data_IF_728917177799
#
_entry.id   IF_728917177799
#
_cell.length_a   1.000
_cell.length_b   1.000
_cell.length_c   1.000
_cell.angle_alpha   90.00
_cell.angle_beta   90.00
_cell.angle_gamma   90.00
#
_symmetry.space_group_name_H-M   'P 1'
#
loop_
_entity.id
_entity.type
_entity.pdbx_description
1 polymer ?
#
# COMPACT_ATOMS: atom_id res chain seq x y z
N UNK A 1 22.11 13.44 -4.20
CA UNK A 1 22.25 14.01 -2.79
C UNK A 1 23.37 13.85 -1.94
N UNK A 2 23.47 15.53 -2.10
CA UNK A 2 25.04 15.55 -0.99
C UNK A 2 24.61 15.69 0.08
N UNK A 3 25.89 15.53 0.85
CA UNK A 3 26.26 15.82 2.58
C UNK A 3 25.34 16.84 2.93
N UNK A 4 24.00 16.88 3.56
CA UNK A 4 22.99 17.61 4.55
C UNK A 4 21.83 17.98 3.71
N UNK A 5 21.54 17.23 2.78
CA UNK A 5 20.28 17.53 1.81
C UNK A 5 19.60 15.80 1.86
N UNK A 6 19.02 15.53 2.51
CA UNK A 6 18.33 14.73 2.53
C UNK A 6 16.91 14.32 1.72
N UNK A 7 16.96 13.43 0.85
CA UNK A 7 15.47 12.97 0.34
C UNK A 7 14.84 11.71 0.31
N UNK A 8 13.85 11.62 0.82
CA UNK A 8 13.23 10.02 0.91
C UNK A 8 12.57 9.48 -0.19
N UNK A 9 13.75 8.73 -0.51
CA UNK A 9 13.84 7.99 -2.49
C UNK A 9 12.14 6.78 -2.06
N UNK A 10 11.79 6.95 -3.19
CA UNK A 10 10.60 5.54 -3.43
C UNK A 10 10.84 4.62 -4.57
N UNK A 11 10.37 3.59 -4.59
CA UNK A 11 10.86 2.91 -6.10
C UNK A 11 10.01 3.57 -7.80
N UNK A 12 10.83 3.49 -8.27
CA UNK A 12 10.64 3.95 -9.51
C UNK A 12 9.07 3.76 -10.74
N UNK A 13 8.98 4.84 -10.77
CA UNK A 13 7.41 4.78 -11.18
C UNK A 13 6.41 4.75 -10.18
N UNK A 14 6.37 4.52 -9.27
CA UNK A 14 6.03 4.74 -7.47
C UNK A 14 5.27 5.70 -6.83
N UNK A 15 4.66 6.47 -7.53
CA UNK A 15 3.75 7.77 -7.41
C UNK A 15 3.13 7.23 -5.98
N UNK A 16 2.18 6.01 -5.82
CA UNK A 16 1.55 5.68 -4.52
C UNK A 16 2.07 5.84 -3.78
N UNK A 17 3.62 4.56 -3.24
CA UNK A 17 4.24 4.57 -2.23
C UNK A 17 4.65 6.18 -1.79
N UNK A 18 4.98 7.23 -3.12
CA UNK A 18 5.13 8.83 -2.48
C UNK A 18 4.14 8.85 -1.69
N UNK A 19 3.10 8.98 -1.69
CA UNK A 19 1.47 9.68 -1.58
C UNK A 19 1.39 8.95 0.24
N UNK A 20 1.50 7.60 0.33
CA UNK A 20 1.72 7.27 1.15
C UNK A 20 2.75 7.27 2.32
N UNK A 21 4.26 7.85 2.12
CA UNK A 21 4.94 7.89 2.74
C UNK A 21 4.36 9.28 3.49
N UNK A 22 4.11 10.35 2.23
CA UNK A 22 4.05 11.83 2.83
C UNK A 22 2.52 11.51 3.70
N UNK A 23 1.79 10.65 3.47
CA UNK A 23 0.61 10.53 4.88
C UNK A 23 1.40 10.14 5.74
N UNK A 24 1.95 9.17 5.63
CA UNK A 24 3.11 8.65 7.22
C UNK A 24 3.41 9.99 7.64
N UNK A 25 4.36 10.63 6.97
CA UNK A 25 4.67 12.34 7.43
C UNK A 25 4.32 13.25 8.00
N UNK A 26 2.80 13.28 7.03
CA UNK A 26 1.58 14.41 8.13
C UNK A 26 0.84 14.05 9.26
N UNK A 27 0.42 12.67 9.39
CA UNK A 27 0.08 11.53 10.29
C UNK A 27 0.76 12.07 11.91
N UNK A 28 1.95 12.71 11.54
CA UNK A 28 2.92 13.17 13.20
C UNK A 28 1.99 14.20 13.49
N UNK A 29 1.10 15.09 12.99
CA UNK A 29 0.78 16.60 12.89
C UNK A 29 -0.54 16.38 13.12
N UNK A 30 -1.30 15.20 12.23
CA UNK A 30 -2.71 15.19 11.60
C UNK A 30 -3.13 14.13 12.53
N UNK A 31 -3.59 13.47 13.43
CA UNK A 31 -4.04 12.55 14.42
C UNK A 31 -5.06 11.74 13.28
N UNK A 32 -5.78 11.74 13.12
CA UNK A 32 -7.08 11.58 12.19
C UNK A 32 -6.47 10.72 10.96
N UNK A 33 -5.46 11.34 10.06
CA UNK A 33 -4.74 10.26 8.88
C UNK A 33 -4.04 8.98 9.50
N UNK A 34 -3.51 9.23 11.21
CA UNK A 34 -3.50 7.60 11.59
C UNK A 34 -4.22 6.57 11.18
N UNK A 35 -5.72 6.68 11.72
CA UNK A 35 -6.85 6.13 11.29
C UNK A 35 -6.98 5.23 10.28
N UNK A 36 -6.96 6.84 9.06
CA UNK A 36 -7.04 6.53 7.57
C UNK A 36 -6.34 5.72 7.29
N UNK A 37 -4.66 5.39 7.73
CA UNK A 37 -3.74 4.64 6.82
C UNK A 37 -3.73 3.29 7.89
N UNK A 38 -4.11 2.96 8.61
CA UNK A 38 -4.69 2.32 9.25
C UNK A 38 -5.52 1.12 8.77
N UNK A 39 -6.65 1.81 7.88
CA UNK A 39 -7.82 1.09 7.18
C UNK A 39 -7.53 0.97 6.33
N UNK A 40 -6.55 1.41 5.45
CA UNK A 40 -5.76 1.38 4.04
C UNK A 40 -5.35 0.18 4.19
N UNK A 41 -4.04 0.18 5.79
CA UNK A 41 -3.88 -1.41 5.68
C UNK A 41 -4.57 -2.09 5.46
N UNK A 42 -5.10 -2.86 6.54
CA UNK A 42 -6.49 -3.04 6.61
C UNK A 42 -7.22 -3.76 5.42
N UNK A 43 -7.36 -2.88 4.51
CA UNK A 43 -8.31 -2.88 3.42
C UNK A 43 -7.05 -3.89 2.19
N UNK A 44 -5.55 -3.95 2.55
CA UNK A 44 -4.65 -4.34 1.62
C UNK A 44 -4.66 -5.62 1.85
N UNK A 45 -4.88 -5.96 3.29
CA UNK A 45 -4.55 -7.20 3.96
C UNK A 45 -5.76 -8.07 3.93
N UNK A 46 -7.22 -7.31 3.55
CA UNK A 46 -7.98 -8.18 3.25
C UNK A 46 -8.32 -8.65 1.91
N UNK A 47 -7.62 -7.35 0.98
CA UNK A 47 -7.66 -7.80 -0.51
C UNK A 47 -6.57 -9.21 -1.00
N UNK A 48 -5.82 -9.37 0.14
CA UNK A 48 -4.55 -10.22 -0.18
C UNK A 48 -5.27 -11.55 0.44
N UNK A 49 -6.27 -11.75 1.49
CA UNK A 49 -6.91 -12.76 1.98
C UNK A 49 -8.39 -13.46 0.94
N UNK A 50 -8.71 -12.17 0.19
CA UNK A 50 -9.97 -12.65 -0.63
C UNK A 50 -9.12 -12.86 -1.89
N UNK A 51 -8.06 -12.97 -2.48
CA UNK A 51 -7.77 -13.74 -3.34
C UNK A 51 -6.73 -14.83 -3.07
N UNK A 52 -6.11 -15.03 -1.82
CA UNK A 52 -5.81 -16.25 -1.27
C UNK A 52 -6.90 -17.19 -1.27
N UNK A 53 -8.49 -17.07 -0.53
CA UNK A 53 -9.23 -17.46 -0.75
C UNK A 53 -10.14 -17.76 -1.95
N UNK A 54 -9.65 -17.19 -2.93
CA UNK A 54 -10.62 -17.53 -4.19
C UNK A 54 -9.62 -18.87 -5.02
N UNK A 55 -8.28 -18.49 -4.90
CA UNK A 55 -7.14 -19.30 -5.31
C UNK A 55 -7.61 -20.88 -4.68
N UNK A 56 -7.68 -20.98 -3.22
CA UNK A 56 -8.13 -21.93 -2.63
C UNK A 56 -9.03 -22.86 -3.57
N UNK A 57 -10.28 -21.88 -3.87
CA UNK A 57 -11.30 -22.62 -3.93
C UNK A 57 -11.42 -23.03 -5.42
N UNK A 58 -11.11 -22.51 -6.36
CA UNK A 58 -11.08 -22.49 -7.83
C UNK A 58 -9.78 -23.20 -8.19
N UNK A 59 -8.44 -23.32 -7.46
CA UNK A 59 -7.49 -24.04 -7.93
C UNK A 59 -6.42 -22.95 -9.32
N UNK A 60 -5.02 -23.44 -9.14
CA UNK A 60 -3.74 -21.98 -9.42
C UNK A 60 -4.45 -21.88 -10.96
N UNK A 61 -5.10 -23.09 -12.04
CA UNK A 61 -5.15 -22.98 -13.46
C UNK A 61 -6.19 -22.17 -13.63
N UNK A 62 -7.25 -22.24 -13.00
CA UNK A 62 -8.36 -21.17 -13.21
C UNK A 62 -8.63 -19.60 -12.72
N UNK A 63 -7.39 -19.43 -11.85
CA UNK A 63 -7.28 -18.43 -11.21
C UNK A 63 -6.99 -17.33 -12.11
N UNK A 64 -8.12 -16.09 -12.42
CA UNK A 64 -7.68 -15.22 -12.98
C UNK A 64 -7.67 -13.66 -12.33
N UNK A 65 -6.40 -13.04 -12.05
CA UNK A 65 -6.12 -11.55 -11.57
C UNK A 65 -6.74 -11.05 -12.34
N UNK A 66 -8.09 -10.40 -12.01
CA UNK A 66 -8.80 -9.20 -12.68
C UNK A 66 -7.78 -8.26 -12.83
N UNK A 67 -7.17 -7.59 -14.13
CA UNK A 67 -6.23 -6.49 -14.24
C UNK A 67 -7.65 -5.17 -14.27
N UNK A 68 -7.50 -4.44 -13.09
CA UNK A 68 -8.26 -3.11 -13.22
C UNK A 68 -7.30 -2.23 -14.13
#
# INVERSE_FOLDING_TARGET
MPRGIPVATVAINNGVNAGLLAVRILSAGIPELVGKMSEYMKNMEKEVLDKVEKLEEVGWEQYQVKRG
#
